data_IF_627204870868
#
_entry.id   IF_627204870868
#
_cell.length_a   1.000
_cell.length_b   1.000
_cell.length_c   1.000
_cell.angle_alpha   90.00
_cell.angle_beta   90.00
_cell.angle_gamma   90.00
#
_symmetry.space_group_name_H-M   'P 1'
#
loop_
_entity.id
_entity.type
_entity.pdbx_description
1 polymer ?
#
# COMPACT_ATOMS: atom_id res chain seq x y z
N UNK A 1 5.10 1.66 14.02
CA UNK A 1 5.15 -0.19 13.84
C UNK A 1 6.04 -0.80 12.59
N UNK A 2 6.87 -1.43 12.96
CA UNK A 2 7.64 -2.57 11.76
C UNK A 2 7.07 -3.48 11.39
N UNK A 3 6.57 -3.44 10.30
CA UNK A 3 5.97 -4.59 9.46
C UNK A 3 7.31 -5.50 9.41
N UNK A 4 7.68 -6.77 9.62
CA UNK A 4 9.00 -7.44 9.34
C UNK A 4 8.90 -8.80 8.27
N UNK A 5 7.52 -9.15 8.63
CA UNK A 5 6.64 -10.37 7.63
C UNK A 5 5.55 -10.09 6.55
N UNK A 6 5.11 -9.86 5.76
CA UNK A 6 4.04 -9.69 4.74
C UNK A 6 3.28 -11.43 4.14
N UNK A 7 2.34 -12.01 4.84
CA UNK A 7 2.10 -13.15 4.81
C UNK A 7 0.84 -12.85 3.23
N UNK A 8 0.60 -14.15 2.49
CA UNK A 8 -0.56 -14.14 1.79
C UNK A 8 -1.78 -13.60 2.09
N UNK A 9 -1.89 -13.67 3.46
CA UNK A 9 -3.28 -13.23 4.04
C UNK A 9 -2.85 -11.63 4.02
N UNK A 10 -2.06 -11.20 4.41
CA UNK A 10 -1.78 -9.49 4.15
C UNK A 10 -2.18 -8.87 2.89
N UNK A 11 -1.65 -9.60 1.98
CA UNK A 11 -1.26 -9.65 0.50
C UNK A 11 -2.85 -9.15 0.02
N UNK A 12 -3.59 -10.42 0.26
CA UNK A 12 -5.59 -10.61 0.01
C UNK A 12 -6.13 -9.66 0.97
N UNK A 13 -5.58 -9.27 1.80
CA UNK A 13 -6.47 -8.12 2.71
C UNK A 13 -6.18 -7.17 2.23
N UNK A 14 -4.72 -6.16 1.71
CA UNK A 14 -4.28 -5.38 0.81
C UNK A 14 -4.95 -5.58 -0.99
N UNK A 15 -5.55 -6.47 -1.30
CA UNK A 15 -6.23 -6.45 -2.52
C UNK A 15 -7.95 -6.06 -2.51
N UNK A 16 -8.38 -6.61 -1.28
CA UNK A 16 -9.55 -6.27 -0.92
C UNK A 16 -9.49 -4.35 -0.68
N UNK A 17 -8.75 -4.38 -0.03
CA UNK A 17 -9.20 -2.96 0.22
C UNK A 17 -8.36 -1.81 -0.64
N UNK A 18 -7.91 -2.26 -1.67
CA UNK A 18 -7.68 -1.91 -2.98
C UNK A 18 -9.60 -1.68 -4.14
N UNK A 19 -9.56 -3.01 -3.61
CA UNK A 19 -11.19 -3.07 -4.45
C UNK A 19 -12.02 -2.00 -3.84
N UNK A 20 -11.97 -2.22 -2.81
CA UNK A 20 -13.41 -1.40 -1.99
C UNK A 20 -12.72 0.19 -2.41
N UNK A 21 -11.88 0.77 -1.99
CA UNK A 21 -11.09 1.76 -2.84
C UNK A 21 -11.84 2.23 -3.86
N UNK A 22 -11.65 1.22 -4.76
CA UNK A 22 -11.78 1.76 -6.18
C UNK A 22 -13.46 2.11 -6.42
N UNK A 23 -13.86 1.45 -5.51
CA UNK A 23 -15.67 0.91 -5.56
C UNK A 23 -16.43 2.33 -4.55
N UNK A 24 -15.58 2.89 -4.36
CA UNK A 24 -15.86 3.64 -2.77
C UNK A 24 -15.53 5.11 -3.53
N UNK A 25 -14.61 5.50 -4.12
CA UNK A 25 -13.94 6.60 -4.32
C UNK A 25 -12.77 6.86 -3.37
N UNK A 26 -12.44 5.94 -2.82
CA UNK A 26 -12.01 6.29 -0.81
C UNK A 26 -10.15 6.02 -1.72
N UNK A 27 -9.76 7.50 -1.56
CA UNK A 27 -8.55 7.03 -1.96
C UNK A 27 -7.43 6.45 -0.90
N UNK A 28 -6.55 5.30 -1.30
CA UNK A 28 -5.84 5.14 0.31
C UNK A 28 -3.95 5.10 -0.62
N UNK A 29 -3.13 5.05 0.48
CA UNK A 29 -1.76 5.15 0.14
C UNK A 29 -1.20 4.25 1.47
N UNK A 30 0.16 3.84 0.79
CA UNK A 30 0.94 3.41 1.94
C UNK A 30 2.05 3.95 2.04
N UNK A 31 2.68 3.88 3.11
CA UNK A 31 4.27 4.36 3.26
C UNK A 31 5.44 3.96 4.17
N UNK A 32 6.68 4.14 4.13
CA UNK A 32 7.34 3.42 4.94
C UNK A 32 7.55 2.21 5.13
N UNK A 33 7.48 1.87 4.14
CA UNK A 33 7.81 -0.11 3.55
C UNK A 33 9.19 -0.06 3.74
N UNK A 34 9.75 -1.49 4.34
CA UNK A 34 10.91 -2.28 3.89
C UNK A 34 10.83 -2.78 2.55
N UNK A 35 12.11 -2.37 1.91
CA UNK A 35 12.31 -2.75 0.83
C UNK A 35 12.00 -4.53 0.68
N UNK A 36 12.53 -5.16 1.02
CA UNK A 36 11.73 -6.59 1.09
C UNK A 36 10.37 -6.66 1.14
N UNK A 37 9.90 -6.17 1.60
CA UNK A 37 8.03 -5.90 1.61
C UNK A 37 7.69 -5.29 0.21
N UNK A 38 8.38 -4.33 -0.18
CA UNK A 38 8.39 -3.43 -1.85
C UNK A 38 9.19 -4.58 -2.47
N UNK A 39 9.96 -6.00 -2.56
CA UNK A 39 10.12 -6.51 -3.39
C UNK A 39 9.13 -7.11 -4.29
N UNK A 40 8.28 -8.11 -2.38
CA UNK A 40 7.48 -8.96 -2.61
C UNK A 40 5.78 -8.19 -3.36
N UNK A 41 5.79 -6.81 -3.23
CA UNK A 41 4.83 -6.14 -3.72
C UNK A 41 4.81 -5.73 -5.04
N UNK A 42 6.00 -5.64 -6.01
CA UNK A 42 6.36 -5.40 -7.12
C UNK A 42 5.82 -7.36 -7.56
N UNK A 43 6.28 -8.26 -6.85
CA UNK A 43 6.26 -9.27 -7.60
C UNK A 43 4.91 -9.68 -8.43
N UNK A 44 4.12 -9.19 -6.91
CA UNK A 44 2.89 -9.74 -7.16
C UNK A 44 1.71 -8.46 -8.04
N UNK A 45 2.87 -7.51 -8.58
CA UNK A 45 2.00 -6.14 -9.60
C UNK A 45 1.05 -5.52 -8.29
N UNK A 46 1.35 -5.35 -7.00
CA UNK A 46 0.31 -4.64 -5.85
C UNK A 46 0.71 -3.36 -6.12
N UNK A 47 2.04 -2.91 -6.58
CA UNK A 47 2.91 -1.70 -6.66
C UNK A 47 1.67 -0.73 -7.91
N UNK A 48 1.88 -1.28 -8.83
CA UNK A 48 0.63 -0.68 -10.03
C UNK A 48 -0.34 -0.47 -9.44
N UNK A 49 -1.22 -0.74 -8.26
CA UNK A 49 -2.08 -0.62 -7.49
C UNK A 49 -2.30 0.47 -6.30
N UNK A 50 -1.34 0.21 -5.80
CA UNK A 50 -0.68 0.92 -4.70
C UNK A 50 0.24 2.06 -5.02
N UNK A 51 -0.53 3.02 -4.46
CA UNK A 51 0.44 4.53 -3.96
C UNK A 51 1.14 4.39 -3.16
N UNK A 52 2.67 4.41 -3.13
CA UNK A 52 3.64 4.22 -2.46
C UNK A 52 3.92 5.47 -2.15
N UNK A 53 4.24 5.72 -0.67
CA UNK A 53 5.27 7.34 -0.43
C UNK A 53 6.66 6.91 0.69
N UNK A 54 7.11 7.62 0.38
CA UNK A 54 8.37 7.40 1.23
C UNK A 54 8.43 7.54 3.07
N UNK A 55 7.59 8.20 3.15
CA UNK A 55 6.78 9.00 4.75
C UNK A 55 5.83 9.52 4.79
N UNK A 56 5.10 9.55 5.91
CA UNK A 56 3.67 9.51 6.17
C UNK A 56 3.35 10.93 5.81
N UNK A 57 4.38 11.87 6.52
CA UNK A 57 3.97 13.38 5.73
C UNK A 57 3.97 13.61 4.28
N UNK A 58 4.49 12.74 3.56
CA UNK A 58 4.59 13.47 1.92
C UNK A 58 3.41 12.23 1.88
N UNK A 59 2.30 11.44 2.16
CA UNK A 59 1.54 10.68 1.86
C UNK A 59 0.19 11.41 2.17
N UNK A 60 0.18 12.11 3.67
CA UNK A 60 -1.02 13.03 3.75
C UNK A 60 -0.97 14.22 2.88
N UNK A 61 0.29 14.90 2.69
CA UNK A 61 0.31 15.65 1.56
C UNK A 61 -0.47 15.53 -0.04
N UNK A 62 -0.07 14.58 -0.50
CA UNK A 62 -0.46 13.75 -1.87
C UNK A 62 -2.05 14.02 -1.38
N UNK A 63 -2.35 13.39 -0.06
CA UNK A 63 -3.84 13.11 -0.12
C UNK A 63 -4.94 14.15 0.00
N UNK A 64 -4.20 15.57 1.09
CA UNK A 64 -5.29 16.31 1.06
C UNK A 64 -5.10 18.00 -0.36
N UNK A 65 -4.79 17.79 -1.19
CA UNK A 65 -4.26 18.51 -2.47
C UNK A 65 -5.87 17.85 -3.30
#
# INVERSE_FOLDING_TARGET
TKVNHMSSMAIGVLATAHSRAKTREIQFAVCNIEDRIQSVLVLVKLMNILTVYETREAALAAMNG
#
